data_IF_823140024730
#
_entry.id   IF_823140024730
#
_cell.length_a   1.000
_cell.length_b   1.000
_cell.length_c   1.000
_cell.angle_alpha   90.00
_cell.angle_beta   90.00
_cell.angle_gamma   90.00
#
_symmetry.space_group_name_H-M   'P 1'
#
loop_
_entity.id
_entity.type
_entity.pdbx_description
1 polymer ?
#
# COMPACT_ATOMS: atom_id res chain seq x y z
N UNK A 1 12.66 -16.84 5.62
CA UNK A 1 11.94 -15.91 5.11
C UNK A 1 10.86 -16.53 4.22
N UNK A 2 10.03 -16.79 4.34
CA UNK A 2 8.66 -17.02 3.36
C UNK A 2 8.42 -15.92 2.37
N UNK A 3 7.86 -17.08 1.28
CA UNK A 3 7.75 -15.99 -0.14
C UNK A 3 7.23 -14.73 -0.34
N UNK A 4 6.17 -14.60 0.58
CA UNK A 4 5.41 -12.96 0.93
C UNK A 4 6.09 -12.30 1.99
N UNK A 5 7.25 -12.46 2.59
CA UNK A 5 7.80 -11.86 3.38
C UNK A 5 8.58 -11.03 2.44
N UNK A 6 9.36 -11.97 1.80
CA UNK A 6 10.25 -11.52 0.42
C UNK A 6 9.41 -10.22 -0.06
N UNK A 7 8.09 -10.70 -0.91
CA UNK A 7 7.75 -9.23 -1.90
C UNK A 7 6.80 -8.18 -0.86
N UNK A 8 6.92 -8.66 0.32
CA UNK A 8 6.66 -7.05 1.44
C UNK A 8 7.95 -6.35 1.46
N UNK A 9 9.03 -7.13 1.82
CA UNK A 9 10.29 -6.65 2.44
C UNK A 9 10.66 -5.39 0.93
N UNK A 10 10.44 -6.28 -0.22
CA UNK A 10 10.52 -5.63 -2.10
C UNK A 10 9.43 -4.37 -1.81
N UNK A 11 8.65 -4.68 -1.70
CA UNK A 11 7.44 -3.80 -1.82
C UNK A 11 7.75 -2.10 -0.61
N UNK A 12 8.32 -2.86 0.42
CA UNK A 12 8.50 -1.15 1.66
C UNK A 12 10.40 -0.91 0.84
N UNK A 13 11.00 -1.32 -0.12
CA UNK A 13 12.22 -0.83 -0.59
C UNK A 13 12.06 0.13 -1.97
N UNK A 14 11.05 -0.50 -2.49
CA UNK A 14 10.19 0.54 -3.72
C UNK A 14 10.48 1.82 -3.61
N UNK A 15 10.80 3.13 -4.48
CA UNK A 15 10.78 4.44 -3.81
C UNK A 15 9.16 4.49 -4.68
N UNK A 16 8.81 3.97 -6.12
CA UNK A 16 7.82 4.47 -6.58
C UNK A 16 6.88 3.37 -6.21
N UNK A 17 5.05 3.91 -5.82
CA UNK A 17 4.00 3.27 -5.74
C UNK A 17 3.04 4.17 -5.80
N UNK A 18 2.26 3.65 -6.22
CA UNK A 18 0.72 4.15 -6.76
C UNK A 18 -0.41 2.85 -6.40
N UNK A 19 -1.38 3.81 -5.84
CA UNK A 19 -2.58 3.45 -5.34
C UNK A 19 -3.69 3.90 -6.50
N UNK A 20 -4.88 2.64 -6.89
CA UNK A 20 -5.37 2.41 -7.67
C UNK A 20 -6.78 2.03 -7.88
N UNK A 21 -7.94 2.29 -7.51
CA UNK A 21 -9.20 2.21 -7.30
C UNK A 21 -9.98 1.40 -8.50
N UNK A 22 -11.50 1.24 -8.60
CA UNK A 22 -12.45 1.18 -9.64
C UNK A 22 -12.44 1.68 -10.44
N UNK A 23 -12.61 3.32 -9.86
CA UNK A 23 -12.49 3.77 -10.78
C UNK A 23 -11.40 4.20 -11.83
N UNK A 24 -10.72 3.78 -11.68
CA UNK A 24 -9.01 4.12 -12.41
C UNK A 24 -8.41 5.34 -11.61
N UNK A 25 -8.86 6.10 -10.50
CA UNK A 25 -8.17 7.56 -10.16
C UNK A 25 -7.07 6.59 -9.58
N UNK A 26 -5.95 6.91 -10.49
CA UNK A 26 -4.70 6.82 -9.57
C UNK A 26 -3.84 7.97 -8.64
N UNK A 27 -3.26 7.53 -7.51
CA UNK A 27 -2.44 8.04 -6.60
C UNK A 27 -1.50 8.27 -6.51
N UNK A 28 -0.11 8.81 -6.29
CA UNK A 28 0.56 8.65 -5.92
C UNK A 28 1.18 8.51 -4.72
N UNK A 29 1.07 6.92 -4.17
CA UNK A 29 2.10 6.77 -2.49
C UNK A 29 3.40 7.45 -2.10
N UNK A 30 2.89 8.40 -1.39
CA UNK A 30 4.24 9.19 -0.57
C UNK A 30 4.80 8.63 0.44
N UNK A 31 4.44 7.80 1.01
CA UNK A 31 5.05 6.65 2.45
C UNK A 31 4.52 5.56 2.54
N UNK A 32 4.81 4.54 2.76
CA UNK A 32 4.22 2.77 2.49
C UNK A 32 5.47 1.98 3.90
N UNK A 33 4.55 0.37 4.30
CA UNK A 33 4.93 0.34 5.16
C UNK A 33 4.09 -1.44 4.96
N UNK A 34 4.08 -2.67 4.40
CA UNK A 34 3.79 -3.51 4.50
C UNK A 34 4.51 -4.80 5.34
N UNK A 35 3.44 -5.38 6.10
CA UNK A 35 3.86 -6.36 7.36
C UNK A 35 2.60 -7.64 7.01
N UNK A 36 2.65 -9.01 7.73
CA UNK A 36 2.06 -9.52 7.84
C UNK A 36 1.08 -9.61 6.80
N UNK A 37 -0.07 -9.59 6.37
CA UNK A 37 -1.57 -9.43 5.23
C UNK A 37 -1.73 -8.14 5.49
N UNK A 38 -0.95 -6.78 6.33
CA UNK A 38 -0.92 -5.01 6.26
C UNK A 38 -0.48 -4.39 5.48
N UNK A 39 -0.89 -3.48 4.86
CA UNK A 39 -0.18 -2.34 3.94
C UNK A 39 -0.76 -1.01 4.73
N UNK A 40 -0.09 -0.12 5.31
CA UNK A 40 -0.07 0.97 5.71
C UNK A 40 0.37 2.08 4.61
N UNK A 41 -0.46 3.07 4.11
CA UNK A 41 -0.28 4.07 2.69
C UNK A 41 -0.52 5.05 3.33
N UNK A 42 0.86 6.08 2.96
CA UNK A 42 0.63 7.41 3.33
C UNK A 42 0.23 8.28 1.89
N UNK A 43 -1.08 8.47 1.64
CA UNK A 43 -1.50 9.02 0.34
C UNK A 43 -1.61 10.60 0.95
N UNK A 44 -1.49 11.97 -0.49
CA UNK A 44 -1.64 13.33 0.04
C UNK A 44 -3.07 13.49 -0.01
N UNK A 45 -2.98 14.46 1.49
CA UNK A 45 -4.75 14.69 2.19
C UNK A 45 -5.48 15.34 0.52
N UNK A 46 -4.79 15.61 -0.62
CA UNK A 46 -5.39 16.19 -1.79
C UNK A 46 -5.98 15.01 -2.24
N UNK A 47 -5.30 14.43 -2.82
CA UNK A 47 -5.63 12.85 -3.15
C UNK A 47 -6.34 11.99 -2.77
N UNK A 48 -6.67 11.77 -1.44
CA UNK A 48 -7.32 11.24 -0.38
C UNK A 48 -8.87 11.43 -1.00
N UNK A 49 -9.44 12.80 -1.77
CA UNK A 49 -10.56 13.12 -1.36
C UNK A 49 -11.47 11.98 -2.30
N UNK A 50 -11.04 11.80 -3.62
CA UNK A 50 -11.09 10.20 -4.43
C UNK A 50 -11.43 9.22 -3.69
N UNK A 51 -10.00 9.07 -2.96
CA UNK A 51 -10.24 7.33 -2.31
C UNK A 51 -11.56 7.37 -1.42
N UNK A 52 -11.86 8.58 -0.51
CA UNK A 52 -12.16 8.59 0.90
C UNK A 52 -13.73 8.27 1.06
N UNK A 53 -14.84 8.05 -0.34
CA UNK A 53 -15.86 7.10 -0.34
C UNK A 53 -15.85 5.89 -0.54
N UNK A 54 -15.16 5.03 -0.26
CA UNK A 54 -15.22 3.71 -0.43
C UNK A 54 -14.29 2.68 0.45
N UNK A 55 -15.59 2.36 1.24
CA UNK A 55 -14.92 1.41 2.16
C UNK A 55 -15.32 -0.02 1.31
N UNK A 56 -14.41 -1.18 1.38
CA UNK A 56 -14.60 -2.39 0.85
C UNK A 56 -14.39 -2.49 -0.59
N UNK A 57 -13.93 -1.38 -1.51
CA UNK A 57 -13.17 -1.60 -3.21
C UNK A 57 -12.18 -2.20 -3.10
N UNK A 58 -11.89 -2.84 -4.02
CA UNK A 58 -10.91 -3.53 -4.18
C UNK A 58 -10.22 -2.12 -4.80
N UNK A 59 -9.18 -2.51 -3.83
CA UNK A 59 -8.01 -1.39 -3.77
C UNK A 59 -6.56 -2.22 -4.86
N UNK A 60 -5.49 -1.48 -6.10
CA UNK A 60 -5.09 -2.35 -6.23
C UNK A 60 -3.65 -0.90 -5.81
N UNK A 61 -2.42 -1.96 -5.10
CA UNK A 61 -1.72 -0.90 -4.78
C UNK A 61 -0.49 -1.57 -5.58
N UNK A 62 0.37 -0.28 -6.53
CA UNK A 62 1.34 -1.22 -7.77
C UNK A 62 3.16 -0.55 -6.88
N UNK A 63 3.96 -1.40 -6.87
CA UNK A 63 5.22 -0.80 -6.67
C UNK A 63 6.31 -1.63 -7.72
N UNK A 64 7.17 -1.06 -8.22
CA UNK A 64 7.99 -1.47 -9.01
C UNK A 64 9.85 -1.25 -8.63
N UNK A 65 10.35 -1.95 -8.69
CA UNK A 65 12.05 -0.99 -8.63
C UNK A 65 13.06 -2.18 -10.33
N UNK A 66 13.02 -1.11 -11.37
CA UNK A 66 13.45 -1.45 -12.55
C UNK A 66 12.70 -2.27 -13.61
N UNK A 67 12.68 -3.61 -13.49
CA UNK A 67 12.33 -3.96 -14.52
C UNK A 67 11.21 -5.26 -13.84
N UNK A 68 11.50 -4.94 -12.55
CA UNK A 68 10.42 -6.19 -11.39
C UNK A 68 9.56 -5.38 -10.65
N UNK A 69 8.01 -5.97 -10.86
CA UNK A 69 7.24 -5.16 -10.16
C UNK A 69 5.93 -6.46 -9.19
N UNK A 70 5.12 -5.72 -8.26
CA UNK A 70 4.14 -6.13 -7.78
C UNK A 70 3.17 -5.32 -7.31
N UNK A 71 2.02 -5.83 -7.97
CA UNK A 71 0.78 -5.58 -7.62
C UNK A 71 -0.27 -5.98 -6.17
N UNK A 72 -0.37 -5.80 -5.90
CA UNK A 72 -1.25 -6.33 -4.41
C UNK A 72 -3.04 -5.50 -4.28
N UNK A 73 -3.41 -6.81 -4.50
CA UNK A 73 -4.87 -6.18 -4.45
C UNK A 73 -5.71 -6.44 -2.97
N UNK A 74 -5.96 -5.24 -1.91
CA UNK A 74 -5.71 -4.46 -1.02
C UNK A 74 -7.28 -4.19 -1.15
N UNK A 75 -7.94 -4.20 0.58
CA UNK A 75 -8.97 -3.88 0.85
C UNK A 75 -8.91 -2.95 2.47
N UNK A 76 -9.73 -1.69 1.78
CA UNK A 76 -9.39 -0.48 3.10
C UNK A 76 -9.72 -1.19 4.42
N UNK A 77 -8.91 -1.51 5.77
CA UNK A 77 -9.18 -1.90 6.88
C UNK A 77 -10.78 -1.19 7.31
N UNK A 78 -11.84 -1.17 8.26
CA UNK A 78 -12.84 -0.66 8.98
C UNK A 78 -12.08 0.22 10.27
N UNK A 79 -12.65 1.30 10.67
CA UNK A 79 -12.34 1.79 11.95
C UNK A 79 -11.77 1.02 13.24
N UNK A 80 -12.48 0.20 13.22
CA UNK A 80 -12.96 -0.94 14.37
C UNK A 80 -11.76 -1.78 14.04
N UNK A 81 -11.05 -2.15 12.69
CA UNK A 81 -10.30 -3.35 12.59
C UNK A 81 -8.75 -2.62 12.72
N UNK A 82 -8.53 -1.30 12.13
CA UNK A 82 -7.23 -0.44 12.52
C UNK A 82 -6.92 0.02 13.61
N UNK A 83 -7.58 -0.19 14.99
CA UNK A 83 -7.62 0.10 16.44
C UNK A 83 -6.39 -1.33 16.86
N UNK A 84 -6.35 -2.50 16.21
CA UNK A 84 -5.62 -3.42 16.25
C UNK A 84 -4.02 -3.20 15.67
N UNK A 85 -4.12 -2.63 15.27
CA UNK A 85 -2.87 -1.94 15.36
C UNK A 85 -2.38 -0.64 15.25
N UNK A 86 -2.73 -0.04 16.18
CA UNK A 86 -2.36 1.13 16.96
C UNK A 86 -1.24 1.56 17.30
N UNK A 87 -0.27 0.16 17.70
CA UNK A 87 1.15 0.24 17.97
C UNK A 87 1.62 0.35 16.83
N UNK A 88 1.82 -0.11 15.59
CA UNK A 88 2.60 -0.48 14.35
C UNK A 88 2.38 0.89 13.94
N UNK A 89 1.04 1.55 13.76
CA UNK A 89 0.57 2.82 13.45
C UNK A 89 1.33 4.47 14.13
N UNK A 90 1.42 4.13 15.10
CA UNK A 90 2.41 4.85 16.01
C UNK A 90 3.92 4.92 15.69
N UNK A 91 4.48 3.58 15.89
CA UNK A 91 5.89 3.10 15.57
C UNK A 91 5.96 3.64 13.76
N UNK A 92 5.06 3.82 12.76
CA UNK A 92 5.29 4.16 11.23
C UNK A 92 5.32 5.93 11.80
N UNK A 93 4.47 6.43 11.92
CA UNK A 93 4.30 7.88 12.39
C UNK A 93 5.61 7.97 13.00
N UNK A 94 6.54 7.65 14.11
CA UNK A 94 7.66 8.29 14.12
C UNK A 94 8.31 8.19 13.19
N UNK A 95 9.06 6.94 12.43
CA UNK A 95 9.71 6.46 11.32
C UNK A 95 9.50 7.70 10.24
N UNK A 96 8.04 8.23 9.98
CA UNK A 96 7.52 9.24 9.28
C UNK A 96 8.49 10.44 9.60
N UNK A 97 8.09 11.03 10.81
CA UNK A 97 8.77 12.15 11.21
C UNK A 97 10.36 11.96 11.31
N UNK A 98 11.14 10.94 11.24
CA UNK A 98 12.50 10.57 11.61
C UNK A 98 13.05 10.89 9.81
N UNK A 99 11.99 10.37 8.89
CA UNK A 99 12.57 10.98 7.34
C UNK A 99 11.93 11.87 6.62
N UNK A 100 11.51 13.30 7.82
CA UNK A 100 11.23 13.97 7.15
C UNK A 100 9.71 14.64 6.87
N UNK A 101 9.23 13.23 6.55
CA UNK A 101 7.61 13.27 6.25
C UNK A 101 6.63 14.48 6.85
N UNK A 102 6.09 15.32 6.23
CA UNK A 102 5.03 15.98 6.94
C UNK A 102 3.51 15.14 7.05
N UNK A 103 3.73 14.68 8.12
CA UNK A 103 1.95 14.06 8.65
C UNK A 103 0.85 14.46 8.24
N UNK A 104 1.16 16.25 8.71
CA UNK A 104 0.07 16.94 8.49
C UNK A 104 -0.76 17.35 7.12
N UNK A 105 0.23 16.95 5.76
CA UNK A 105 -0.55 16.61 4.85
C UNK A 105 -0.87 15.66 4.09
N UNK A 106 -0.62 14.63 4.78
CA UNK A 106 -1.10 12.89 4.52
C UNK A 106 -2.21 12.39 5.41
N UNK A 107 -2.35 11.42 4.45
CA UNK A 107 -3.84 10.75 5.40
C UNK A 107 -3.20 9.30 5.57
N UNK A 108 -3.17 8.89 6.15
CA UNK A 108 -2.99 7.28 6.20
C UNK A 108 -4.16 6.20 6.41
N UNK A 109 -3.98 5.24 5.47
CA UNK A 109 -4.93 4.15 4.99
C UNK A 109 -4.16 2.60 4.96
N UNK A 110 -4.74 1.96 5.67
CA UNK A 110 -4.47 0.70 6.47
C UNK A 110 -5.45 -0.22 5.36
N UNK A 111 -4.93 -1.57 4.60
CA UNK A 111 -5.55 -1.96 4.10
C UNK A 111 -5.06 -3.18 4.25
N UNK A 112 -5.76 -4.10 4.42
CA UNK A 112 -5.34 -5.99 4.30
C UNK A 112 -5.25 -6.46 2.82
N UNK A 113 -3.86 -7.47 2.87
CA UNK A 113 -3.56 -7.87 1.51
C UNK A 113 -4.49 -9.24 0.95
N UNK A 114 -5.20 -9.05 0.09
CA UNK A 114 -5.72 -10.65 -0.24
C UNK A 114 -5.29 -11.06 -1.58
N UNK A 115 -4.55 -10.55 -2.28
CA UNK A 115 -3.98 -11.03 -3.20
C UNK A 115 -2.68 -10.17 -3.51
N UNK A 116 -1.68 -10.98 -4.48
CA UNK A 116 -0.46 -10.35 -4.84
C UNK A 116 -0.25 -11.17 -6.34
N UNK A 117 0.11 -10.23 -7.05
CA UNK A 117 0.46 -10.66 -8.35
C UNK A 117 1.88 -10.09 -8.73
N UNK A 118 2.38 -10.65 -9.69
CA UNK A 118 3.66 -10.12 -9.82
C UNK A 118 3.53 -9.51 -11.27
N UNK A 119 4.36 -8.58 -11.46
CA UNK A 119 4.02 -7.19 -12.73
C UNK A 119 5.46 -7.16 -13.35
N UNK A 120 5.40 -7.50 -14.75
CA UNK A 120 6.13 -7.08 -15.75
C UNK A 120 6.14 -5.84 -16.73
N UNK A 121 6.99 -5.25 -16.61
CA UNK A 121 6.40 -4.06 -17.49
C UNK A 121 6.53 -4.49 -19.22
N UNK A 122 5.31 -3.60 -19.48
CA UNK A 122 4.82 -4.10 -20.70
C UNK A 122 3.72 -5.86 -21.36
N UNK A 123 3.70 -6.04 -20.03
CA UNK A 123 2.26 -7.13 -19.89
C UNK A 123 1.28 -6.94 -19.25
N UNK A 124 0.30 -7.06 -20.04
CA UNK A 124 -1.42 -6.75 -19.77
C UNK A 124 -2.17 -7.79 -18.30
N UNK A 125 -1.01 -8.52 -18.12
CA UNK A 125 -1.35 -8.61 -16.64
C UNK A 125 -0.69 -9.50 -16.04
N UNK A 126 -0.43 -9.60 -14.51
CA UNK A 126 0.32 -9.97 -13.80
C UNK A 126 -0.33 -11.94 -12.97
N UNK A 127 0.82 -11.98 -13.07
CA UNK A 127 0.57 -13.57 -12.77
C UNK A 127 0.13 -13.84 -10.92
N UNK A 128 -0.76 -13.94 -10.70
CA UNK A 128 -0.89 -14.17 -9.05
C UNK A 128 0.55 -15.66 -8.64
N UNK A 129 0.94 -14.64 -7.35
CA UNK A 129 1.90 -15.69 -6.68
C UNK A 129 0.98 -16.17 -6.12
N UNK A 130 1.41 -17.71 -5.72
CA UNK A 130 1.13 -18.62 -4.77
C UNK A 130 2.27 -18.20 -3.77
N UNK A 131 1.95 -18.20 -2.45
CA UNK A 131 3.11 -17.81 -1.27
C UNK A 131 2.58 -18.41 0.40
#
# INVERSE_FOLDING_TARGET
>A
MNKKDKILKYFNGCQNCFVTNNKLEVCFVKCKRAFDNIIMLGVSKSDMKSFNNTTNENISVVAWKQIEGYQLKVCRLSKKDELKYDRQIEKFKIDLKGANIELAKISLVLCYINNIYYVTPGKFAGNLVKY
#
